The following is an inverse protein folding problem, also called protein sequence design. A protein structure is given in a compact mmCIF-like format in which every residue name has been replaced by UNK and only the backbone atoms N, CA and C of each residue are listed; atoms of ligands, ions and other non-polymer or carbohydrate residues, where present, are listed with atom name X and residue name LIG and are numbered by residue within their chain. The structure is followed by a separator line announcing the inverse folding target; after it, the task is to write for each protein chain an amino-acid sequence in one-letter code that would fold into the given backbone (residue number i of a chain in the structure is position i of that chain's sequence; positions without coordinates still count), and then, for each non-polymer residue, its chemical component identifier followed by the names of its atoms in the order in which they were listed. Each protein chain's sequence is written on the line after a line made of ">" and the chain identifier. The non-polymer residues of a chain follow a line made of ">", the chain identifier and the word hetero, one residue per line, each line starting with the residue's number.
data_IF_931704618367
#
_entry.id   IF_931704618367
#
_cell.length_a   1.000
_cell.length_b   1.000
_cell.length_c   1.000
_cell.angle_alpha   90.00
_cell.angle_beta   90.00
_cell.angle_gamma   90.00
#
_symmetry.space_group_name_H-M   'P 1'
#
loop_
_entity.id
_entity.type
_entity.pdbx_description
1 polymer ?
#
# COMPACT_ATOMS: atom_id res chain seq x y z
N UNK A 1 53.10 37.60 -45.15
CA UNK A 1 51.83 36.89 -45.13
C UNK A 1 51.28 36.08 -43.91
N UNK A 2 50.36 36.60 -42.63
CA UNK A 2 50.41 36.38 -41.47
C UNK A 2 48.92 35.19 -41.17
N UNK A 3 49.71 34.19 -40.92
CA UNK A 3 48.86 32.87 -41.15
C UNK A 3 47.74 33.36 -39.33
N UNK A 4 46.47 33.33 -40.00
CA UNK A 4 45.17 33.54 -38.55
C UNK A 4 45.31 32.32 -37.78
N UNK A 5 46.28 32.53 -36.66
CA UNK A 5 45.47 31.59 -35.37
C UNK A 5 44.14 31.10 -35.32
N UNK A 6 43.81 29.93 -35.66
CA UNK A 6 42.60 29.10 -35.17
C UNK A 6 42.73 27.76 -33.97
N UNK A 7 43.54 28.96 -33.20
CA UNK A 7 43.19 27.94 -31.62
C UNK A 7 42.78 28.62 -30.45
N UNK A 8 41.56 28.68 -30.32
CA UNK A 8 40.52 29.40 -29.34
C UNK A 8 39.31 28.67 -29.01
N UNK A 9 38.96 27.77 -30.27
CA UNK A 9 37.18 27.26 -30.48
C UNK A 9 36.67 26.33 -29.47
N UNK A 10 38.11 25.67 -29.05
CA UNK A 10 37.78 24.29 -28.69
C UNK A 10 37.44 24.04 -26.84
N UNK A 11 38.60 24.72 -26.47
CA UNK A 11 38.11 24.84 -25.04
C UNK A 11 36.94 25.35 -24.44
N UNK A 12 36.30 26.74 -25.16
CA UNK A 12 35.18 26.85 -24.96
C UNK A 12 33.49 26.03 -24.74
N UNK A 13 34.05 25.16 -25.86
CA UNK A 13 32.81 24.20 -26.07
C UNK A 13 32.52 23.37 -24.99
N UNK A 14 33.90 23.16 -24.69
CA UNK A 14 34.23 21.80 -23.64
C UNK A 14 33.86 22.44 -22.36
N UNK A 15 33.77 23.59 -21.83
CA UNK A 15 33.35 23.72 -20.49
C UNK A 15 32.07 24.33 -20.17
N UNK A 16 31.74 24.73 -21.38
CA UNK A 16 29.91 25.11 -21.65
C UNK A 16 28.91 23.46 -21.38
N UNK A 17 29.82 22.53 -22.19
CA UNK A 17 29.48 21.01 -21.82
C UNK A 17 29.37 20.47 -20.58
N UNK A 18 30.54 21.10 -19.78
CA UNK A 18 30.86 20.69 -18.75
C UNK A 18 29.82 21.08 -17.58
N UNK A 19 29.66 22.45 -17.62
CA UNK A 19 28.20 23.14 -17.02
C UNK A 19 27.12 22.93 -17.41
N UNK A 20 26.49 22.49 -18.50
CA UNK A 20 25.65 22.06 -18.35
C UNK A 20 25.23 20.46 -18.06
N UNK A 21 26.78 19.88 -18.01
CA UNK A 21 26.30 18.18 -17.25
C UNK A 21 26.17 18.59 -15.65
N UNK A 22 26.88 19.44 -15.36
CA UNK A 22 26.92 19.90 -13.98
C UNK A 22 25.57 20.66 -13.71
N UNK A 23 25.24 21.28 -13.96
CA UNK A 23 23.53 21.86 -13.92
C UNK A 23 22.80 20.68 -13.92
N UNK A 24 22.82 19.62 -15.01
CA UNK A 24 21.83 18.16 -14.83
C UNK A 24 22.16 17.62 -14.14
N UNK A 25 23.58 17.26 -13.43
CA UNK A 25 23.90 16.55 -12.12
C UNK A 25 23.49 17.16 -11.30
N UNK A 26 23.36 18.37 -10.61
CA UNK A 26 22.59 19.18 -9.61
C UNK A 26 20.76 19.15 -9.54
N UNK A 27 20.44 18.89 -10.91
CA UNK A 27 19.02 19.16 -10.46
C UNK A 27 18.53 17.33 -10.17
N UNK A 28 19.38 16.61 -11.22
CA UNK A 28 19.08 15.56 -10.58
C UNK A 28 19.21 14.62 -9.55
N UNK A 29 20.46 15.42 -8.76
CA UNK A 29 20.54 15.20 -7.11
C UNK A 29 19.46 15.41 -6.82
N UNK A 30 19.10 16.93 -7.02
CA UNK A 30 17.65 17.34 -6.33
C UNK A 30 16.26 16.60 -6.80
N UNK A 31 16.07 15.73 -7.67
CA UNK A 31 15.31 15.25 -7.82
C UNK A 31 15.50 14.19 -7.26
N UNK A 32 16.94 13.64 -7.01
CA UNK A 32 16.62 12.00 -6.12
C UNK A 32 16.55 12.39 -4.86
N UNK A 33 16.91 13.16 -4.04
CA UNK A 33 16.55 14.26 -2.91
C UNK A 33 15.13 14.05 -2.47
N UNK A 34 14.22 14.48 -3.58
CA UNK A 34 12.88 14.72 -3.66
C UNK A 34 12.34 13.72 -3.82
N UNK A 35 12.51 12.41 -4.27
CA UNK A 35 11.93 11.12 -4.72
C UNK A 35 11.85 10.46 -3.58
N UNK A 36 13.74 10.71 -2.67
CA UNK A 36 13.60 9.51 -1.71
C UNK A 36 12.58 10.09 -0.26
N UNK A 37 12.57 11.62 -0.21
CA UNK A 37 11.69 12.06 0.39
C UNK A 37 10.24 11.73 0.27
N UNK A 38 9.79 11.92 -0.97
CA UNK A 38 8.77 11.51 -0.54
C UNK A 38 7.79 9.78 -0.85
N UNK A 39 8.75 9.11 -0.77
CA UNK A 39 8.97 7.51 -0.46
C UNK A 39 9.15 7.63 1.09
N UNK A 40 9.85 8.23 2.01
CA UNK A 40 9.91 8.14 3.39
C UNK A 40 8.60 8.47 3.45
N UNK A 41 7.90 10.01 3.28
CA UNK A 41 6.79 10.73 3.67
C UNK A 41 5.53 9.16 3.25
N UNK A 42 5.44 8.36 2.49
CA UNK A 42 4.42 7.94 2.04
C UNK A 42 4.76 6.85 3.08
N UNK A 43 5.41 6.40 3.42
CA UNK A 43 5.73 4.77 4.28
C UNK A 43 5.40 5.58 5.51
N UNK A 44 5.64 6.74 6.05
CA UNK A 44 5.21 7.04 7.73
C UNK A 44 4.09 6.92 7.47
N UNK A 45 3.32 8.28 6.36
CA UNK A 45 1.70 8.35 6.57
C UNK A 45 1.34 6.60 6.81
N UNK A 46 1.45 5.55 5.88
CA UNK A 46 1.18 4.09 5.82
C UNK A 46 1.60 3.67 7.13
N UNK A 47 2.44 3.94 8.12
CA UNK A 47 2.25 3.13 9.09
C UNK A 47 1.45 4.47 10.20
N UNK A 48 1.46 5.12 10.09
CA UNK A 48 0.36 6.26 11.00
C UNK A 48 -0.74 5.99 10.95
N UNK A 49 -1.19 5.74 9.60
CA UNK A 49 -2.71 4.89 9.54
C UNK A 49 -2.98 3.68 10.16
N UNK A 50 -1.82 2.64 9.81
CA UNK A 50 -1.94 1.40 10.38
C UNK A 50 -2.37 1.35 12.03
N UNK A 51 -1.20 2.24 12.49
CA UNK A 51 -1.39 2.29 14.03
C UNK A 51 -2.51 2.96 14.70
N UNK A 52 -3.08 4.02 13.45
CA UNK A 52 -4.73 4.24 13.95
C UNK A 52 -5.67 3.36 13.99
N UNK A 53 -5.87 2.39 12.63
CA UNK A 53 -6.66 1.72 12.37
C UNK A 53 -6.56 0.48 13.06
N UNK A 54 -5.43 0.01 13.95
CA UNK A 54 -4.67 -0.89 14.83
C UNK A 54 -5.89 -0.12 15.86
N UNK A 55 -5.32 1.28 16.56
CA UNK A 55 -5.79 1.43 17.60
C UNK A 55 -7.35 1.24 17.84
N UNK A 56 -7.70 1.95 16.76
CA UNK A 56 -9.49 1.78 16.54
C UNK A 56 -10.15 0.53 16.50
N UNK A 57 -9.48 -0.95 15.80
CA UNK A 57 -9.77 -2.27 16.08
C UNK A 57 -9.99 -2.34 17.38
N UNK A 58 -8.85 -2.56 18.31
CA UNK A 58 -8.67 -2.42 19.58
C UNK A 58 -9.79 -1.85 20.25
N UNK A 59 -10.16 -0.71 20.38
CA UNK A 59 -11.38 0.15 20.85
C UNK A 59 -12.08 -0.34 20.51
N UNK A 60 -13.06 -0.89 19.24
CA UNK A 60 -13.92 -1.70 18.80
C UNK A 60 -14.29 -2.78 19.54
N UNK A 61 -13.41 -3.83 19.56
CA UNK A 61 -13.46 -5.10 19.82
C UNK A 61 -13.90 -4.99 21.25
N UNK A 62 -13.08 -4.08 22.21
CA UNK A 62 -13.22 -3.64 23.73
C UNK A 62 -14.72 -3.37 23.63
N UNK A 63 -15.46 -2.90 23.22
CA UNK A 63 -16.53 -1.83 23.05
C UNK A 63 -17.99 -3.13 22.92
N UNK A 64 -17.18 -4.14 21.80
CA UNK A 64 -17.86 -5.13 21.38
C UNK A 64 -17.99 -6.50 22.33
N UNK A 65 -16.99 -6.52 22.57
CA UNK A 65 -16.80 -7.48 24.12
C UNK A 65 -17.04 -6.93 25.32
N UNK A 66 -17.19 -5.91 25.65
CA UNK A 66 -17.99 -5.61 26.82
C UNK A 66 -19.48 -5.91 26.71
N UNK A 67 -19.61 -5.44 25.31
CA UNK A 67 -21.65 -5.32 24.84
C UNK A 67 -22.19 -6.81 25.40
N UNK A 68 -21.28 -7.70 24.49
CA UNK A 68 -21.80 -9.05 25.05
C UNK A 68 -21.04 -9.86 26.30
N UNK A 69 -20.59 -9.06 27.33
CA UNK A 69 -20.83 -9.84 28.80
C UNK A 69 -21.98 -9.26 29.24
N UNK A 70 -22.68 -8.03 28.79
CA UNK A 70 -23.85 -7.13 28.93
C UNK A 70 -25.08 -8.46 28.42
N UNK A 71 -24.95 -8.81 27.51
CA UNK A 71 -25.83 -9.58 26.85
C UNK A 71 -25.91 -11.11 27.60
N UNK A 72 -24.71 -11.53 28.08
CA UNK A 72 -24.84 -12.69 28.52
C UNK A 72 -25.35 -12.76 29.98
N UNK A 73 -24.82 -11.22 30.42
CA UNK A 73 -25.96 -11.23 31.94
C UNK A 73 -26.91 -11.26 31.66
N UNK A 74 -27.48 -10.47 30.92
CA UNK A 74 -28.93 -10.43 30.56
C UNK A 74 -29.69 -11.88 30.12
N UNK A 75 -29.23 -12.59 29.72
CA UNK A 75 -29.36 -13.88 29.28
C UNK A 75 -29.54 -14.68 30.72
N UNK A 76 -28.60 -14.51 31.27
CA UNK A 76 -28.54 -15.27 32.49
C UNK A 76 -30.07 -14.90 33.57
N UNK A 77 -30.02 -13.27 33.59
CA UNK A 77 -31.44 -12.67 34.24
C UNK A 77 -32.70 -13.48 33.49
N UNK A 78 -32.96 -13.20 32.62
CA UNK A 78 -34.05 -14.03 31.79
C UNK A 78 -34.23 -15.81 31.76
N UNK A 79 -33.16 -16.10 31.89
CA UNK A 79 -33.37 -17.59 32.42
C UNK A 79 -33.66 -17.77 33.59
N UNK A 80 -33.03 -17.14 34.37
CA UNK A 80 -33.37 -17.35 36.17
C UNK A 80 -34.58 -16.91 36.61
N UNK A 81 -35.32 -15.84 35.72
CA UNK A 81 -37.22 -15.05 35.81
C UNK A 81 -38.15 -16.10 35.20
N UNK A 82 -37.10 -17.30 34.22
CA UNK A 82 -37.96 -17.84 33.79
C UNK A 82 -38.75 -17.88 32.71
N UNK A 83 -38.64 -16.26 31.97
CA UNK A 83 -38.88 -15.75 30.56
C UNK A 83 -38.42 -16.45 29.55
N UNK A 84 -38.92 -16.55 28.51
CA UNK A 84 -38.63 -16.42 27.02
C UNK A 84 -37.43 -15.89 26.49
N UNK A 85 -36.39 -16.82 26.09
CA UNK A 85 -35.37 -15.85 25.72
C UNK A 85 -35.55 -15.42 24.17
N UNK A 86 -34.82 -14.14 23.37
CA UNK A 86 -35.20 -13.87 22.36
C UNK A 86 -34.19 -14.48 21.54
N UNK A 87 -34.58 -15.42 20.43
CA UNK A 87 -33.98 -15.92 19.73
C UNK A 87 -32.52 -15.10 19.08
N UNK A 88 -32.56 -14.13 18.83
CA UNK A 88 -32.10 -13.12 18.16
C UNK A 88 -30.55 -13.36 18.99
N UNK A 89 -31.12 -13.46 20.52
CA UNK A 89 -30.23 -12.93 21.79
C UNK A 89 -29.41 -14.76 21.75
N UNK A 90 -29.98 -15.61 21.87
CA UNK A 90 -29.34 -16.62 21.93
C UNK A 90 -28.48 -17.23 20.66
N UNK A 91 -28.64 -16.30 19.72
CA UNK A 91 -27.79 -16.57 18.21
C UNK A 91 -26.71 -15.81 17.91
N UNK A 92 -26.68 -14.21 18.37
CA UNK A 92 -25.71 -13.39 19.36
C UNK A 92 -24.55 -14.14 20.38
N UNK A 93 -25.32 -15.12 21.33
CA UNK A 93 -24.08 -15.75 22.64
C UNK A 93 -23.51 -16.68 21.75
N UNK A 94 -24.13 -17.47 20.74
CA UNK A 94 -23.86 -18.52 19.97
C UNK A 94 -22.47 -18.12 19.22
N UNK A 95 -22.53 -17.02 18.34
CA UNK A 95 -21.71 -16.63 17.78
C UNK A 95 -20.31 -15.97 18.18
N UNK A 96 -20.56 -15.51 19.70
CA UNK A 96 -19.59 -14.73 20.45
C UNK A 96 -18.64 -15.62 20.86
N UNK A 97 -19.38 -17.13 20.85
CA UNK A 97 -18.14 -18.54 21.52
C UNK A 97 -17.12 -18.23 21.08
N UNK A 98 -15.89 -18.74 21.47
CA UNK A 98 -14.72 -18.72 20.85
C UNK A 98 -14.55 -19.56 19.39
N UNK A 99 -15.16 -20.40 19.22
CA UNK A 99 -15.27 -21.43 17.93
C UNK A 99 -16.13 -20.29 16.86
N UNK A 100 -17.13 -19.78 17.35
CA UNK A 100 -18.40 -18.75 16.55
C UNK A 100 -17.04 -17.45 15.81
N UNK A 101 -17.58 -17.31 14.59
CA UNK A 101 -17.60 -16.56 13.28
C UNK A 101 -17.45 -15.03 14.00
N UNK A 102 -17.91 -14.34 15.67
CA UNK A 102 -17.85 -13.15 16.56
C UNK A 102 -16.50 -13.33 17.50
N UNK A 103 -15.84 -14.86 17.89
CA UNK A 103 -15.16 -14.76 19.16
C UNK A 103 -13.68 -14.80 18.16
N UNK A 104 -13.39 -15.85 16.91
CA UNK A 104 -12.69 -15.68 16.20
C UNK A 104 -11.93 -14.19 16.03
N UNK A 105 -12.96 -13.26 15.51
CA UNK A 105 -12.81 -12.09 15.37
C UNK A 105 -12.15 -10.94 16.94
N UNK A 106 -12.63 -11.58 17.89
CA UNK A 106 -12.11 -10.84 19.30
C UNK A 106 -11.06 -11.49 19.41
N UNK A 107 -10.72 -12.55 19.29
CA UNK A 107 -9.28 -13.33 19.38
C UNK A 107 -8.00 -12.40 19.19
N UNK A 108 -7.36 -12.11 19.57
CA UNK A 108 -6.00 -11.39 18.97
C UNK A 108 -5.13 -12.50 18.85
N UNK A 109 -4.59 -12.34 17.18
CA UNK A 109 -3.68 -12.95 16.69
C UNK A 109 -2.27 -11.54 16.10
N UNK A 110 -2.00 -10.79 16.96
CA UNK A 110 -1.68 -9.74 17.33
C UNK A 110 -0.20 -9.44 17.24
N UNK A 111 0.26 -11.08 17.29
CA UNK A 111 1.64 -11.32 16.67
C UNK A 111 2.99 -11.40 16.17
N UNK A 112 2.22 -11.13 14.48
CA UNK A 112 3.07 -11.25 13.31
C UNK A 112 3.62 -10.37 12.78
N UNK A 113 2.69 -8.82 12.56
CA UNK A 113 2.68 -7.56 11.83
C UNK A 113 3.94 -6.56 12.01
N UNK A 114 4.63 -6.53 13.44
CA UNK A 114 5.79 -5.48 13.44
C UNK A 114 7.06 -5.71 12.35
N UNK A 115 6.82 -7.19 12.40
CA UNK A 115 8.61 -7.80 11.51
C UNK A 115 8.03 -7.41 9.67
N UNK A 116 6.84 -7.01 9.80
CA UNK A 116 6.32 -6.75 7.86
C UNK A 116 6.38 -5.37 7.88
N UNK A 117 6.86 -4.48 8.44
CA UNK A 117 7.01 -2.93 8.05
C UNK A 117 8.76 -2.77 8.40
N UNK A 118 9.40 -3.57 9.35
CA UNK A 118 10.72 -3.30 9.56
C UNK A 118 11.53 -3.96 8.47
N UNK A 119 11.64 -5.19 7.67
CA UNK A 119 12.29 -6.12 6.71
C UNK A 119 12.37 -5.39 5.38
N UNK A 120 11.60 -4.52 5.06
CA UNK A 120 11.54 -3.49 3.74
C UNK A 120 12.85 -2.19 3.63
N UNK A 121 13.98 -2.58 4.33
CA UNK A 121 15.58 -1.65 4.33
C UNK A 121 16.53 -2.56 3.70
N UNK A 122 16.15 -4.02 3.21
CA UNK A 122 16.82 -5.11 2.46
C UNK A 122 16.58 -4.81 1.12
N UNK A 123 17.39 -4.45 -0.05
CA UNK A 123 17.18 -4.61 -1.59
C UNK A 123 17.51 -5.95 -1.57
N UNK A 124 16.40 -6.65 -2.41
CA UNK A 124 16.84 -8.10 -2.81
C UNK A 124 15.66 -8.01 -4.21
N UNK A 125 16.66 -7.74 -5.96
CA UNK A 125 16.22 -7.87 -6.65
C UNK A 125 15.89 -9.54 -6.59
N UNK A 126 14.04 -9.91 -6.69
CA UNK A 126 13.47 -11.34 -6.81
C UNK A 126 12.53 -11.00 -7.92
N UNK A 127 13.38 -11.30 -8.97
CA UNK A 127 13.10 -12.34 -10.33
C UNK A 127 12.67 -13.30 -9.43
N UNK A 128 11.42 -13.41 -9.94
CA UNK A 128 10.51 -14.84 -9.56
C UNK A 128 9.34 -15.10 -10.27
N UNK A 129 9.24 -15.69 -11.15
CA UNK A 129 8.36 -16.16 -12.12
C UNK A 129 6.93 -16.55 -11.13
N UNK A 130 5.60 -16.18 -11.36
CA UNK A 130 4.13 -17.14 -11.37
C UNK A 130 3.38 -16.50 -12.30
N UNK A 131 3.37 -17.33 -13.56
CA UNK A 131 2.93 -17.61 -14.60
C UNK A 131 1.60 -18.02 -14.06
N UNK A 132 0.35 -17.52 -14.59
CA UNK A 132 -0.73 -18.35 -15.18
C UNK A 132 -1.96 -17.51 -15.27
N UNK A 133 -2.24 -16.76 -15.70
CA UNK A 133 -3.49 -16.51 -16.60
C UNK A 133 -3.38 -16.87 -18.37
N UNK A 134 -4.15 -17.67 -18.99
CA UNK A 134 -4.14 -17.64 -20.17
C UNK A 134 -4.92 -16.88 -20.54
N UNK A 135 -4.94 -15.81 -21.61
CA UNK A 135 -5.65 -14.92 -22.25
C UNK A 135 -6.45 -15.80 -23.54
N UNK A 136 -7.30 -15.35 -24.12
CA UNK A 136 -7.98 -15.96 -25.28
C UNK A 136 -7.23 -15.56 -26.79
N UNK A 137 -6.89 -15.84 -27.43
CA UNK A 137 -6.69 -15.66 -28.67
C UNK A 137 -7.48 -15.03 -29.56
N UNK A 138 -7.49 -13.89 -30.08
CA UNK A 138 -8.50 -13.28 -31.38
C UNK A 138 -7.55 -13.06 -32.48
N UNK A 139 -7.37 -13.53 -33.80
CA UNK A 139 -6.44 -13.40 -35.08
C UNK A 139 -6.99 -11.92 -35.24
N UNK A 140 -6.02 -11.86 -35.88
CA UNK A 140 -5.62 -10.73 -37.23
C UNK A 140 -7.01 -10.46 -38.11
N UNK A 141 -6.72 -9.08 -38.14
CA UNK A 141 -7.66 -8.73 -39.78
C UNK A 141 -6.59 -7.18 -40.00
N UNK A 142 -5.56 -7.26 -40.94
CA UNK A 142 -5.84 -6.09 -42.33
C UNK A 142 -6.22 -4.81 -42.36
N UNK A 143 -5.27 -4.22 -42.56
CA UNK A 143 -5.19 -2.61 -43.44
C UNK A 143 -5.64 -1.95 -43.54
N UNK A 144 -6.10 -0.52 -43.29
CA UNK A 144 -6.24 0.53 -43.99
C UNK A 144 -5.07 1.85 -44.05
N UNK A 145 -5.49 1.95 -44.92
CA UNK A 145 -4.31 3.69 -45.28
C UNK A 145 -5.50 4.65 -45.12
N UNK A 146 -4.19 5.84 -44.32
CA UNK A 146 -5.24 7.24 -44.56
C UNK A 146 -5.28 7.78 -45.91
N UNK A 147 -6.15 8.12 -46.48
CA UNK A 147 -6.48 8.97 -47.18
C UNK A 147 -6.14 10.69 -47.25
N UNK A 148 -5.24 11.04 -47.83
CA UNK A 148 -4.59 12.47 -47.32
C UNK A 148 -6.14 13.31 -48.11
N UNK A 149 -6.46 14.31 -47.36
CA UNK A 149 -7.49 15.20 -48.28
C UNK A 149 -6.64 16.11 -49.31
N UNK A 150 -7.03 16.37 -50.45
CA UNK A 150 -7.39 17.39 -50.85
C UNK A 150 -8.42 17.99 -51.80
N UNK A 151 -9.16 19.25 -51.11
CA UNK A 151 -9.99 20.28 -52.12
C UNK A 151 -10.93 20.01 -53.09
#
# INVERSE_FOLDING_TARGET
>A
MVKPSMIICDNVAKDVADDAYREWRERNNVAVRKSRAKKRAAKSVMIDMYEELSAQNSELRFQLTRSLRELTFLRCLLVRSGRKIPKRLTELVRASREDGPLGQLLHESDHDTADILKTSSGSSNLRRSLQLVPTPSVNDSKKLKPTLNHR
#
